data_IF_715733826035
#
_entry.id   IF_715733826035
#
_cell.length_a   1.000
_cell.length_b   1.000
_cell.length_c   1.000
_cell.angle_alpha   90.00
_cell.angle_beta   90.00
_cell.angle_gamma   90.00
#
_symmetry.space_group_name_H-M   'P 1'
#
loop_
_entity.id
_entity.type
_entity.pdbx_description
1 polymer ?
#
# COMPACT_ATOMS: atom_id res chain seq x y z
N UNK A 1 -63.12 -34.42 -58.71
CA UNK A 1 -63.26 -33.11 -58.52
C UNK A 1 -63.00 -32.51 -57.19
N UNK A 2 -61.83 -32.18 -57.10
CA UNK A 2 -61.31 -31.66 -55.43
C UNK A 2 -60.81 -30.18 -55.65
N UNK A 3 -61.21 -29.08 -55.40
CA UNK A 3 -60.77 -28.02 -55.05
C UNK A 3 -59.69 -27.62 -53.99
N UNK A 4 -58.50 -27.36 -54.33
CA UNK A 4 -58.09 -26.77 -52.93
C UNK A 4 -57.86 -25.38 -52.73
N UNK A 5 -57.92 -25.64 -51.94
CA UNK A 5 -57.97 -23.98 -51.13
C UNK A 5 -56.72 -23.76 -50.83
N UNK A 6 -55.88 -22.52 -51.13
CA UNK A 6 -54.88 -22.29 -50.28
C UNK A 6 -55.07 -21.21 -49.50
N UNK A 7 -54.66 -21.16 -48.16
CA UNK A 7 -54.67 -19.93 -47.30
C UNK A 7 -53.40 -18.97 -47.43
N UNK A 8 -53.93 -17.75 -47.43
CA UNK A 8 -52.87 -16.58 -47.47
C UNK A 8 -52.48 -16.23 -46.11
N UNK A 9 -51.47 -16.42 -45.72
CA UNK A 9 -50.43 -16.10 -45.13
C UNK A 9 -50.43 -14.72 -44.72
N UNK A 10 -50.64 -13.53 -43.56
CA UNK A 10 -50.13 -12.33 -43.56
C UNK A 10 -49.16 -12.62 -42.83
N UNK A 11 -48.19 -12.03 -43.11
CA UNK A 11 -46.68 -11.75 -42.14
C UNK A 11 -47.10 -10.15 -41.23
N UNK A 12 -47.12 -10.30 -40.50
CA UNK A 12 -47.07 -8.97 -39.52
C UNK A 12 -45.53 -8.87 -39.24
N UNK A 13 -45.14 -7.84 -39.70
CA UNK A 13 -43.72 -7.33 -38.94
C UNK A 13 -43.93 -6.68 -37.46
N UNK A 14 -42.80 -7.11 -37.24
CA UNK A 14 -42.93 -6.55 -35.74
C UNK A 14 -42.19 -5.26 -35.77
N UNK A 15 -43.07 -4.33 -35.43
CA UNK A 15 -42.05 -2.61 -35.32
C UNK A 15 -41.18 -3.19 -33.81
N UNK A 16 -40.03 -3.24 -33.89
CA UNK A 16 -39.07 -2.78 -32.96
C UNK A 16 -38.61 -1.25 -32.39
N UNK A 17 -39.06 -0.94 -31.51
CA UNK A 17 -39.19 0.75 -30.95
C UNK A 17 -37.76 0.52 -30.34
N UNK A 18 -36.97 1.33 -30.65
CA UNK A 18 -35.59 1.90 -30.34
C UNK A 18 -35.84 1.99 -28.87
N UNK A 19 -35.47 1.62 -27.97
CA UNK A 19 -35.24 2.63 -26.30
C UNK A 19 -33.82 3.19 -26.99
N UNK A 20 -34.14 4.36 -26.09
CA UNK A 20 -32.64 5.00 -26.20
C UNK A 20 -32.04 4.41 -24.93
N UNK A 21 -30.84 4.12 -25.28
CA UNK A 21 -29.55 3.75 -24.31
C UNK A 21 -29.36 4.82 -23.87
N UNK A 22 -29.56 4.63 -22.21
CA UNK A 22 -29.05 5.23 -21.37
C UNK A 22 -27.85 5.03 -21.06
N UNK A 23 -27.01 5.82 -21.49
CA UNK A 23 -25.35 6.26 -21.19
C UNK A 23 -24.92 5.48 -19.95
N UNK A 24 -24.44 4.53 -20.08
CA UNK A 24 -23.36 3.81 -18.89
C UNK A 24 -22.52 4.95 -18.71
N UNK A 25 -22.79 5.72 -17.47
CA UNK A 25 -21.52 6.46 -16.99
C UNK A 25 -20.61 5.63 -16.52
N UNK A 26 -19.02 6.11 -17.95
CA UNK A 26 -17.69 5.34 -17.54
C UNK A 26 -17.32 5.56 -16.06
N UNK A 27 -17.14 4.12 -15.70
CA UNK A 27 -16.74 4.15 -14.24
C UNK A 27 -15.38 4.70 -14.41
N UNK A 28 -15.25 5.14 -13.55
CA UNK A 28 -13.05 6.16 -13.50
C UNK A 28 -12.61 4.98 -13.73
N UNK A 29 -11.49 5.23 -14.66
CA UNK A 29 -10.55 4.01 -14.63
C UNK A 29 -9.74 4.15 -13.54
N UNK A 30 -10.05 3.45 -12.61
CA UNK A 30 -8.91 3.19 -11.63
C UNK A 30 -7.55 2.72 -12.18
N UNK A 31 -7.06 4.14 -12.18
CA UNK A 31 -5.41 3.66 -13.06
C UNK A 31 -4.55 3.37 -12.19
N UNK A 32 -4.85 2.17 -11.53
CA UNK A 32 -3.25 1.58 -10.78
C UNK A 32 -2.07 1.16 -11.40
N UNK A 33 -1.61 2.33 -11.05
CA UNK A 33 -0.07 2.72 -11.04
C UNK A 33 0.90 1.80 -10.60
N UNK A 34 1.25 0.45 -10.76
CA UNK A 34 1.84 -0.46 -10.14
C UNK A 34 3.55 0.36 -9.41
N UNK A 35 3.16 -0.18 -8.87
CA UNK A 35 4.37 0.80 -7.68
C UNK A 35 5.25 -0.49 -8.06
N UNK A 36 6.68 -0.12 -8.28
CA UNK A 36 7.96 -0.88 -8.85
C UNK A 36 8.23 -1.39 -7.19
N UNK A 37 9.51 -2.75 -7.32
CA UNK A 37 10.00 -2.64 -6.00
C UNK A 37 10.82 -1.63 -5.76
N UNK A 38 10.67 -0.91 -4.36
CA UNK A 38 11.57 -0.23 -3.54
C UNK A 38 12.58 -0.68 -2.72
N UNK A 39 14.00 -0.16 -3.35
CA UNK A 39 15.11 -0.40 -2.26
C UNK A 39 14.86 0.21 -1.08
N UNK A 40 14.59 -0.41 -0.08
CA UNK A 40 14.69 0.16 1.40
C UNK A 40 15.72 0.57 1.88
N UNK A 41 16.68 -0.44 1.89
CA UNK A 41 18.89 -0.62 2.74
C UNK A 41 19.28 -1.01 1.28
N UNK A 42 20.34 -0.86 1.51
CA UNK A 42 21.38 -1.48 1.03
C UNK A 42 22.80 -1.33 1.98
N UNK A 43 23.24 -2.65 2.15
CA UNK A 43 24.82 -2.46 2.92
C UNK A 43 25.70 -3.38 2.41
N UNK A 44 27.25 -3.48 2.86
CA UNK A 44 28.42 -4.61 2.33
C UNK A 44 28.74 -4.65 3.62
N UNK A 45 28.68 -6.47 3.80
CA UNK A 45 29.27 -7.50 4.74
C UNK A 45 30.08 -8.10 4.21
N UNK A 46 30.91 -8.67 5.49
CA UNK A 46 31.52 -10.14 5.14
C UNK A 46 30.94 -11.13 5.55
N UNK A 47 30.97 -12.31 5.24
CA UNK A 47 30.49 -13.59 5.65
C UNK A 47 31.64 -14.42 5.93
N UNK A 48 31.40 -15.48 6.60
CA UNK A 48 32.33 -16.39 6.43
C UNK A 48 31.76 -17.94 5.83
N UNK A 49 32.37 -18.23 4.92
CA UNK A 49 31.63 -19.40 3.82
C UNK A 49 32.26 -20.87 4.49
N UNK A 50 31.62 -22.05 4.18
CA UNK A 50 31.89 -23.49 5.01
C UNK A 50 33.52 -23.96 5.13
N UNK A 51 34.21 -23.13 3.91
CA UNK A 51 35.21 -23.84 4.21
C UNK A 51 36.35 -22.56 4.97
N UNK A 52 35.50 -21.66 5.78
CA UNK A 52 36.34 -20.91 6.33
C UNK A 52 36.88 -19.67 5.91
N UNK A 53 36.68 -19.70 4.41
CA UNK A 53 37.46 -18.57 3.82
C UNK A 53 35.61 -16.75 3.90
N UNK A 54 36.25 -15.84 4.19
CA UNK A 54 35.50 -14.31 3.99
C UNK A 54 35.96 -13.89 2.93
N UNK A 55 34.13 -13.91 2.47
CA UNK A 55 33.81 -13.29 1.07
C UNK A 55 33.01 -12.06 1.19
N UNK A 56 32.97 -10.88 0.97
CA UNK A 56 32.46 -9.72 0.71
C UNK A 56 30.91 -10.13 -0.20
N UNK A 57 30.35 -9.46 0.65
CA UNK A 57 29.02 -9.60 -0.23
C UNK A 57 27.93 -8.24 -0.16
N UNK A 58 27.38 -7.68 -0.76
CA UNK A 58 26.23 -6.68 -0.66
C UNK A 58 25.00 -7.36 -0.58
N UNK A 59 24.14 -6.97 0.42
CA UNK A 59 22.44 -6.94 0.71
C UNK A 59 21.74 -6.19 0.26
N UNK A 60 20.67 -6.14 -0.63
CA UNK A 60 19.40 -5.19 -0.46
C UNK A 60 18.20 -5.88 0.10
N UNK A 61 17.60 -4.68 0.37
CA UNK A 61 16.40 -5.23 1.09
C UNK A 61 15.39 -4.48 0.30
N UNK A 62 14.41 -4.95 -0.50
CA UNK A 62 13.67 -4.51 -1.04
C UNK A 62 11.99 -4.44 -0.53
N UNK A 63 10.86 -3.93 -1.06
CA UNK A 63 9.78 -4.60 -0.78
C UNK A 63 8.48 -4.06 -1.75
N UNK A 64 8.21 -5.22 -2.54
CA UNK A 64 7.07 -5.27 -3.68
C UNK A 64 6.10 -4.88 -2.66
N UNK A 65 5.62 -3.77 -3.63
CA UNK A 65 4.49 -3.42 -3.25
C UNK A 65 3.15 -4.04 -3.65
N UNK A 66 2.87 -4.26 -4.58
CA UNK A 66 1.95 -5.33 -5.56
C UNK A 66 2.16 -6.52 -4.87
N UNK A 67 2.79 -7.34 -4.41
CA UNK A 67 2.30 -8.45 -3.65
C UNK A 67 2.51 -8.37 -1.68
N UNK A 68 3.00 -6.74 -1.46
CA UNK A 68 2.81 -6.78 0.22
C UNK A 68 3.79 -7.28 0.78
N UNK A 69 5.09 -7.61 0.35
CA UNK A 69 6.17 -8.68 0.45
C UNK A 69 7.43 -8.44 0.13
N UNK A 70 8.57 -8.46 1.40
CA UNK A 70 10.10 -7.69 1.86
C UNK A 70 10.57 -9.09 0.81
N UNK A 71 11.85 -8.71 0.48
CA UNK A 71 12.86 -9.33 0.17
C UNK A 71 14.16 -9.33 0.51
N UNK A 72 15.27 -10.10 0.77
CA UNK A 72 16.29 -10.09 1.34
C UNK A 72 17.21 -10.56 -0.16
N UNK A 73 18.05 -9.66 -1.30
CA UNK A 73 18.62 -9.92 -1.81
C UNK A 73 20.17 -9.66 -1.47
N UNK A 74 20.96 -11.59 -2.10
CA UNK A 74 22.62 -11.31 -1.74
C UNK A 74 22.98 -10.75 -3.15
N UNK A 75 23.93 -10.01 -3.21
CA UNK A 75 25.30 -9.93 -4.34
C UNK A 75 26.55 -10.21 -4.09
N UNK A 76 27.46 -10.63 -4.63
CA UNK A 76 28.83 -10.67 -4.73
C UNK A 76 29.05 -9.13 -4.69
N UNK A 77 30.16 -8.66 -4.22
CA UNK A 77 30.55 -6.89 -4.31
C UNK A 77 30.83 -6.38 -5.93
N UNK A 78 30.70 -7.59 -7.11
CA UNK A 78 31.20 -7.71 -8.45
C UNK A 78 29.42 -7.38 -8.67
N UNK A 79 28.27 -7.52 -8.22
CA UNK A 79 27.16 -7.47 -8.70
C UNK A 79 26.47 -8.80 -8.93
N UNK A 80 27.35 -10.01 -8.98
CA UNK A 80 26.49 -11.36 -8.92
C UNK A 80 25.31 -11.47 -7.71
N UNK A 81 24.56 -11.93 -8.44
CA UNK A 81 23.69 -12.66 -7.74
C UNK A 81 24.12 -13.55 -6.87
N UNK A 82 23.76 -13.64 -6.04
CA UNK A 82 24.45 -14.93 -4.77
C UNK A 82 22.66 -15.58 -4.27
N UNK A 83 21.46 -15.27 -4.15
CA UNK A 83 20.85 -15.72 -3.65
C UNK A 83 20.01 -15.00 -3.19
N UNK A 84 18.85 -14.87 -2.59
CA UNK A 84 17.66 -13.87 -1.69
C UNK A 84 16.71 -14.80 -0.65
N UNK A 85 16.55 -14.25 0.14
CA UNK A 85 15.21 -14.91 1.08
C UNK A 85 13.85 -13.87 0.89
N UNK A 86 12.61 -14.31 1.05
CA UNK A 86 11.49 -13.61 1.75
C UNK A 86 11.11 -13.33 2.88
N UNK A 87 11.30 -12.63 3.38
CA UNK A 87 11.42 -11.66 4.86
C UNK A 87 9.96 -12.40 5.24
N UNK A 88 9.52 -13.27 6.35
CA UNK A 88 8.41 -13.54 6.79
C UNK A 88 7.42 -12.30 6.81
N UNK A 89 6.64 -12.68 8.19
CA UNK A 89 5.55 -11.81 8.80
C UNK A 89 5.96 -10.96 9.20
N UNK A 90 7.29 -10.20 9.43
CA UNK A 90 8.23 -8.76 9.51
C UNK A 90 8.31 -8.27 8.66
N UNK A 91 7.59 -7.05 8.19
CA UNK A 91 7.76 -5.79 7.36
C UNK A 91 9.34 -5.26 7.61
N UNK A 92 10.30 -4.98 6.36
CA UNK A 92 11.59 -4.81 7.04
C UNK A 92 11.10 -3.31 7.30
N UNK A 93 12.01 -3.09 8.14
CA UNK A 93 12.14 -1.17 8.30
C UNK A 93 11.73 -0.43 7.68
N UNK A 94 11.43 0.52 7.63
CA UNK A 94 10.95 1.80 6.73
C UNK A 94 12.43 2.68 6.19
N UNK A 95 12.56 2.89 4.99
CA UNK A 95 13.38 3.34 4.13
C UNK A 95 12.76 5.05 4.69
N UNK A 96 13.87 6.27 4.99
CA UNK A 96 13.85 7.21 4.78
C UNK A 96 12.98 8.07 3.89
N UNK A 97 12.92 7.59 2.63
CA UNK A 97 11.94 7.64 1.71
C UNK A 97 10.65 7.57 2.11
N UNK A 98 10.21 6.09 2.60
CA UNK A 98 9.02 6.15 3.05
C UNK A 98 8.52 6.39 4.51
N UNK A 99 9.13 7.05 5.17
CA UNK A 99 8.74 7.65 6.22
C UNK A 99 8.31 9.11 5.61
N UNK A 100 9.09 9.79 4.77
CA UNK A 100 8.79 11.24 4.12
C UNK A 100 7.90 11.15 3.13
N UNK A 101 7.41 9.95 2.53
CA UNK A 101 6.01 9.48 1.93
C UNK A 101 5.02 9.92 2.63
N UNK A 102 4.53 8.89 4.13
CA UNK A 102 4.03 9.00 4.62
C UNK A 102 3.64 10.31 5.11
N UNK A 103 4.85 10.91 5.76
CA UNK A 103 4.47 12.72 5.97
C UNK A 103 3.26 13.16 4.88
N UNK A 104 4.42 13.17 4.01
CA UNK A 104 3.40 14.09 2.75
C UNK A 104 1.73 13.57 2.27
N UNK A 105 1.61 12.68 2.48
CA UNK A 105 0.50 11.72 2.38
C UNK A 105 -0.54 12.34 2.89
N UNK A 106 0.11 12.91 4.61
CA UNK A 106 -0.58 13.40 5.72
C UNK A 106 -1.23 14.69 5.62
N UNK A 107 0.26 15.74 5.30
CA UNK A 107 -0.25 16.99 4.71
C UNK A 107 -1.44 17.02 3.50
N UNK A 108 -0.97 16.20 2.52
CA UNK A 108 -1.90 16.44 1.30
C UNK A 108 -3.61 16.46 1.95
N UNK A 109 -3.76 15.49 3.05
CA UNK A 109 -5.28 14.97 3.23
C UNK A 109 -5.56 16.46 3.63
N UNK A 110 -6.85 16.81 3.39
CA UNK A 110 -7.78 17.80 3.22
C UNK A 110 -8.23 17.35 4.83
N UNK A 111 -8.10 16.21 5.84
CA UNK A 111 -8.96 16.14 7.00
C UNK A 111 -8.18 17.47 7.98
N UNK A 112 -6.90 17.57 7.65
CA UNK A 112 -5.92 18.09 8.40
C UNK A 112 -5.35 19.25 8.16
N UNK A 113 -6.00 19.91 7.14
CA UNK A 113 -5.39 21.44 6.65
C UNK A 113 -5.84 22.06 7.55
N UNK A 114 -7.17 22.44 8.17
CA UNK A 114 -7.27 23.18 9.23
C UNK A 114 -6.05 22.92 10.69
N UNK A 115 -5.82 21.70 10.72
CA UNK A 115 -5.12 21.60 11.77
C UNK A 115 -3.85 22.10 11.12
N UNK A 116 -2.96 22.45 10.24
CA UNK A 116 -1.77 22.79 10.14
C UNK A 116 -1.89 24.27 9.44
N UNK A 117 -2.70 24.86 9.69
CA UNK A 117 -3.12 26.27 9.56
C UNK A 117 -3.31 27.19 11.20
N UNK A 118 -3.67 25.80 11.87
CA UNK A 118 -3.85 26.68 13.35
C UNK A 118 -2.53 26.20 14.46
N UNK A 119 -1.94 25.65 13.67
CA UNK A 119 -0.83 24.35 15.07
C UNK A 119 0.60 24.58 14.15
N UNK A 120 1.75 24.68 14.96
CA UNK A 120 2.80 24.52 14.35
C UNK A 120 3.04 22.87 14.36
N UNK A 121 3.01 22.28 13.64
CA UNK A 121 3.41 20.43 14.03
C UNK A 121 4.97 19.78 13.11
N UNK A 122 5.01 19.00 13.89
CA UNK A 122 6.23 17.95 14.29
C UNK A 122 6.04 16.86 13.55
N UNK A 123 6.72 16.45 12.68
CA UNK A 123 6.16 14.49 12.14
C UNK A 123 7.25 14.26 13.29
N UNK A 124 6.83 13.07 13.39
CA UNK A 124 7.89 12.00 13.95
C UNK A 124 6.91 10.74 13.68
N UNK A 125 7.33 9.48 13.69
CA UNK A 125 7.07 8.36 13.78
C UNK A 125 8.23 7.58 12.40
N UNK A 126 7.44 6.76 11.46
CA UNK A 126 7.76 5.71 11.00
C UNK A 126 7.88 4.18 11.40
N UNK A 127 7.29 3.75 12.68
CA UNK A 127 7.35 2.66 12.75
C UNK A 127 6.32 1.87 11.73
N UNK A 128 7.12 0.51 11.48
CA UNK A 128 6.05 0.04 10.76
C UNK A 128 4.80 -0.56 11.61
N UNK A 129 3.90 -1.03 11.00
CA UNK A 129 2.65 -1.65 12.31
C UNK A 129 2.60 -3.10 11.03
N UNK A 130 2.53 -4.12 12.22
CA UNK A 130 2.46 -5.34 11.69
C UNK A 130 1.03 -5.76 11.61
N UNK A 131 0.75 -6.49 10.22
CA UNK A 131 -0.82 -6.83 10.39
C UNK A 131 -1.64 -7.52 11.34
N UNK A 132 -2.37 -7.33 11.12
CA UNK A 132 -3.05 -7.60 12.59
C UNK A 132 -5.06 -7.79 12.25
N UNK A 133 -5.31 -8.97 12.03
CA UNK A 133 -6.83 -9.36 12.16
C UNK A 133 -7.97 -7.78 12.14
N UNK A 134 -8.62 -7.80 11.49
CA UNK A 134 -9.41 -6.26 12.05
C UNK A 134 -8.63 -4.70 12.89
N UNK A 135 -7.55 -4.63 12.13
CA UNK A 135 -6.65 -3.15 12.52
C UNK A 135 -6.61 -2.60 11.56
N UNK A 136 -6.06 -1.35 11.56
CA UNK A 136 -6.40 -0.22 10.32
C UNK A 136 -5.12 -0.82 8.92
N UNK A 137 -4.21 -2.27 9.60
CA UNK A 137 -3.21 -2.65 8.33
C UNK A 137 -3.91 -3.45 8.42
N UNK A 138 -4.22 -3.68 6.72
CA UNK A 138 -4.64 -5.30 6.39
C UNK A 138 -3.80 -5.95 5.76
N UNK A 139 -3.63 -7.33 5.37
CA UNK A 139 -2.59 -8.45 4.94
C UNK A 139 -2.28 -7.34 3.52
N UNK A 140 -0.55 -7.63 3.01
CA UNK A 140 -0.24 -7.01 2.09
C UNK A 140 -0.63 -5.20 2.18
N UNK A 141 -1.02 -4.86 3.05
CA UNK A 141 -0.98 -3.10 3.17
C UNK A 141 0.91 -3.14 3.86
N UNK A 142 1.70 -1.77 3.17
CA UNK A 142 2.44 -1.36 4.32
C UNK A 142 2.29 0.10 5.40
N UNK A 143 2.16 0.02 6.34
CA UNK A 143 1.25 0.88 7.12
C UNK A 143 2.81 1.41 8.23
N UNK A 144 2.73 2.60 8.08
CA UNK A 144 3.63 3.59 9.22
C UNK A 144 2.58 4.20 10.14
N UNK A 145 3.12 4.21 11.46
CA UNK A 145 2.39 5.21 12.59
C UNK A 145 3.51 6.25 12.67
N UNK A 146 2.49 6.97 12.10
CA UNK A 146 2.85 9.00 12.78
C UNK A 146 2.42 9.10 13.66
N UNK A 147 3.26 10.28 13.81
CA UNK A 147 2.94 11.25 15.14
C UNK A 147 2.93 12.65 14.68
N UNK A 148 1.69 13.40 14.69
CA UNK A 148 1.91 14.96 14.69
C UNK A 148 1.87 15.33 16.22
N UNK A 149 3.47 16.44 16.70
CA UNK A 149 3.30 17.04 17.76
C UNK A 149 3.32 18.13 17.44
N UNK A 150 3.04 19.06 19.02
CA UNK A 150 3.38 20.20 19.21
C UNK A 150 4.57 20.62 19.06
N UNK A 151 4.64 21.84 18.40
CA UNK A 151 5.78 22.91 17.71
C UNK A 151 7.39 22.19 19.74
N UNK A 152 6.70 22.55 20.19
CA UNK A 152 7.36 22.42 21.47
C UNK A 152 7.25 21.32 21.64
N UNK A 153 7.24 20.47 21.54
CA UNK A 153 7.35 18.81 21.95
C UNK A 153 6.26 18.59 22.97
N UNK A 154 5.63 19.09 23.32
CA UNK A 154 4.69 19.53 25.01
C UNK A 154 3.77 17.85 24.85
N UNK A 155 3.34 17.60 23.83
CA UNK A 155 2.33 16.63 23.47
C UNK A 155 2.33 16.36 22.27
N UNK A 156 1.61 15.38 21.84
CA UNK A 156 1.22 14.54 20.49
C UNK A 156 -0.39 15.13 20.17
N UNK A 157 -0.63 15.80 19.24
CA UNK A 157 -1.90 16.07 18.76
C UNK A 157 -2.11 14.88 17.93
N UNK A 158 -1.82 14.50 17.94
CA UNK A 158 -2.64 12.89 16.70
C UNK A 158 -2.23 11.81 16.63
N UNK A 159 -2.23 10.62 16.26
CA UNK A 159 -1.58 9.51 16.04
C UNK A 159 -2.20 8.99 14.61
N UNK A 160 -1.39 8.38 13.85
CA UNK A 160 -2.31 8.26 12.49
C UNK A 160 -1.13 7.26 12.07
N UNK A 161 -2.15 6.17 11.44
CA UNK A 161 -1.68 5.47 10.36
C UNK A 161 -2.08 5.34 9.24
N UNK A 162 -0.69 5.84 8.03
CA UNK A 162 -0.84 5.89 6.86
C UNK A 162 -0.32 4.54 6.25
N UNK A 163 -1.12 4.45 5.14
CA UNK A 163 -0.60 2.81 4.28
C UNK A 163 -0.28 3.64 3.10
N UNK A 164 0.82 2.95 2.99
CA UNK A 164 1.38 3.39 2.11
C UNK A 164 1.16 2.72 0.60
N UNK A 165 0.55 1.60 0.42
CA UNK A 165 -0.10 0.93 -0.64
C UNK A 165 -0.88 1.37 -1.16
N UNK A 166 -1.90 2.20 -0.22
CA UNK A 166 -3.32 2.94 -0.35
C UNK A 166 -2.71 4.05 -0.98
N UNK A 167 -1.49 4.97 -0.30
CA UNK A 167 -1.46 6.47 -0.46
C UNK A 167 -2.55 7.08 0.43
N UNK A 168 -2.96 6.79 1.24
CA UNK A 168 -3.94 7.30 2.09
C UNK A 168 -3.62 7.20 3.82
N UNK A 169 -4.48 7.74 4.50
CA UNK A 169 -4.42 7.83 6.07
C UNK A 169 -5.77 7.09 5.99
N UNK A 170 -4.92 5.55 6.87
CA UNK A 170 -5.60 4.59 7.22
C UNK A 170 -6.71 4.76 8.12
N UNK A 171 -6.01 5.51 9.29
CA UNK A 171 -6.73 5.79 10.54
C UNK A 171 -5.91 6.93 11.55
N UNK A 172 -7.38 7.68 11.46
CA UNK A 172 -6.95 8.75 12.28
C UNK A 172 -6.92 8.62 13.73
N UNK A 173 -6.60 9.40 14.86
CA UNK A 173 -6.45 9.16 16.08
C UNK A 173 -6.12 7.79 16.62
N UNK A 174 -5.06 6.95 15.90
CA UNK A 174 -4.72 5.97 16.72
C UNK A 174 -4.58 6.18 18.29
N UNK A 175 -5.53 5.84 19.17
CA UNK A 175 -4.97 6.00 20.55
C UNK A 175 -4.92 4.59 20.75
N UNK A 176 -3.32 3.78 21.32
CA UNK A 176 -3.00 3.05 21.67
C UNK A 176 -3.66 2.57 22.99
N UNK A 177 -4.45 0.98 23.38
CA UNK A 177 -4.93 0.71 24.14
C UNK A 177 -3.58 1.13 25.45
N UNK A 178 -5.06 1.58 26.50
CA UNK A 178 -3.66 2.41 27.79
C UNK A 178 -2.81 0.75 28.24
N UNK A 179 -1.91 1.32 28.64
CA UNK A 179 -1.14 -0.24 29.37
C UNK A 179 -1.86 -0.65 30.01
N UNK A 180 -2.73 -1.80 30.04
CA UNK A 180 -3.23 -2.57 31.50
C UNK A 180 -1.52 -2.80 31.91
N UNK A 181 -1.76 -2.10 33.12
CA UNK A 181 -0.91 -2.52 34.24
C UNK A 181 -1.06 -3.36 34.82
N UNK A 182 -0.23 -4.80 34.35
CA UNK A 182 -0.89 -6.28 35.18
C UNK A 182 -0.91 -5.80 36.44
N UNK A 183 -2.22 -6.54 36.60
CA UNK A 183 -2.65 -7.43 38.00
C UNK A 183 -1.65 -8.09 38.64
#
# INVERSE_FOLDING_TARGET
MRRSILPTLLAIAPLFAASPGLGQAAEPAVTTTSRPLRLLRSWEETIKVADGREVGRRVDVVFDYDRGVGYENFYRLDGTPMGGMTLGAGHPAPSPEEIQEAYDIVRADPEFELLFKRFRVIFEGGFILTEEKGRPCEPGSRCLRVFLLSSDRAGTIRQLVVDLVKQQVAYNDFTPEPWRKGR
#
